data_IF_470727113303
#
_entry.id   IF_470727113303
#
_cell.length_a   1.000
_cell.length_b   1.000
_cell.length_c   1.000
_cell.angle_alpha   90.00
_cell.angle_beta   90.00
_cell.angle_gamma   90.00
#
_symmetry.space_group_name_H-M   'P 1'
#
loop_
_entity.id
_entity.type
_entity.pdbx_description
1 polymer ?
#
# COMPACT_ATOMS: atom_id res chain seq x y z
N UNK A 1 11.54 -22.83 -9.20
CA UNK A 1 10.39 -21.98 -8.39
C UNK A 1 10.00 -22.72 -7.56
N UNK A 2 10.55 -24.50 -7.19
CA UNK A 2 9.61 -25.34 -6.24
C UNK A 2 9.66 -24.47 -5.07
N UNK A 3 10.91 -23.70 -4.25
CA UNK A 3 11.17 -23.23 -3.21
C UNK A 3 10.19 -22.17 -2.96
N UNK A 4 9.87 -21.37 -3.72
CA UNK A 4 8.59 -20.66 -3.52
C UNK A 4 7.52 -21.38 -3.10
N UNK A 5 7.11 -22.48 -3.52
CA UNK A 5 5.86 -23.15 -3.04
C UNK A 5 5.99 -23.42 -1.55
N UNK A 6 7.38 -23.76 -1.04
CA UNK A 6 7.88 -24.19 0.45
C UNK A 6 7.59 -22.90 1.92
N UNK A 7 7.72 -21.93 1.08
CA UNK A 7 7.82 -20.82 2.10
C UNK A 7 6.36 -20.54 2.67
N UNK A 8 6.08 -20.65 4.01
CA UNK A 8 4.97 -20.79 4.67
C UNK A 8 4.47 -19.08 4.50
N UNK A 9 3.09 -18.91 4.47
CA UNK A 9 2.25 -17.75 3.98
C UNK A 9 1.91 -16.93 4.76
N UNK A 10 2.12 -17.25 6.07
CA UNK A 10 1.71 -16.52 7.46
C UNK A 10 2.74 -15.22 7.33
N UNK A 11 3.96 -15.58 7.68
CA UNK A 11 5.10 -14.55 7.63
C UNK A 11 5.02 -13.53 6.25
N UNK A 12 4.81 -14.29 5.13
CA UNK A 12 4.28 -13.13 4.09
C UNK A 12 3.72 -12.66 4.19
N UNK A 13 2.23 -13.12 4.49
CA UNK A 13 1.20 -12.09 4.75
C UNK A 13 1.36 -11.17 5.70
N UNK A 14 2.53 -11.19 6.41
CA UNK A 14 3.01 -10.27 7.68
C UNK A 14 3.20 -9.73 7.48
N UNK A 15 4.73 -9.50 6.33
CA UNK A 15 5.18 -9.04 5.74
C UNK A 15 4.46 -8.22 4.61
N UNK A 16 3.62 -8.65 3.91
CA UNK A 16 3.19 -7.69 3.15
C UNK A 16 2.13 -6.72 3.93
N UNK A 17 1.19 -7.02 4.45
CA UNK A 17 0.67 -6.32 5.76
C UNK A 17 1.72 -5.58 6.27
N UNK A 18 2.47 -5.35 7.26
CA UNK A 18 4.01 -4.28 7.02
C UNK A 18 4.12 -3.30 6.08
N UNK A 19 4.15 -4.07 4.90
CA UNK A 19 4.83 -3.60 3.73
C UNK A 19 3.66 -2.53 3.20
N UNK A 20 2.73 -2.75 3.05
CA UNK A 20 1.34 -1.88 2.99
C UNK A 20 1.33 -0.73 3.94
N UNK A 21 1.99 -0.83 5.26
CA UNK A 21 1.34 0.30 6.35
C UNK A 21 2.41 1.03 5.44
N UNK A 22 3.94 1.00 4.97
CA UNK A 22 4.94 1.56 4.62
C UNK A 22 4.75 3.15 4.13
N UNK A 23 5.41 4.21 4.58
CA UNK A 23 5.77 4.75 5.53
C UNK A 23 5.53 4.49 7.25
N UNK A 24 5.78 4.05 7.98
CA UNK A 24 5.37 4.48 9.70
C UNK A 24 5.21 5.22 10.19
N UNK A 25 6.16 6.06 9.63
CA UNK A 25 6.12 7.56 10.09
C UNK A 25 6.77 8.79 9.19
N UNK A 26 5.92 9.74 8.99
CA UNK A 26 4.67 10.40 9.72
C UNK A 26 4.03 9.98 9.47
N UNK A 27 3.27 9.33 8.58
CA UNK A 27 1.71 8.62 8.33
C UNK A 27 2.26 7.53 6.90
N UNK A 28 1.53 6.73 6.46
CA UNK A 28 1.23 5.94 5.78
C UNK A 28 0.82 6.41 4.30
N UNK A 29 1.24 5.78 3.84
CA UNK A 29 1.53 6.52 2.24
C UNK A 29 -0.20 6.64 1.83
N UNK A 30 -0.61 5.39 1.90
CA UNK A 30 -2.17 5.88 1.49
C UNK A 30 -3.30 6.69 2.70
N UNK A 31 -3.12 6.54 3.35
CA UNK A 31 -3.60 7.97 4.18
C UNK A 31 -3.03 8.97 4.20
N UNK A 32 -2.19 9.94 3.44
CA UNK A 32 -1.49 10.74 2.85
C UNK A 32 -2.22 10.77 2.00
N UNK A 33 -2.55 10.11 0.78
CA UNK A 33 -2.83 10.33 -0.53
C UNK A 33 -4.56 10.57 -0.46
N UNK A 34 -5.11 9.90 0.28
CA UNK A 34 -6.60 10.05 0.98
C UNK A 34 -6.59 11.08 1.24
N UNK A 35 -6.11 11.76 2.26
CA UNK A 35 -6.18 13.23 2.59
C UNK A 35 -6.32 13.87 1.92
N UNK A 36 -5.42 14.53 0.70
CA UNK A 36 -4.78 14.97 -0.69
C UNK A 36 -6.16 14.95 -0.69
N UNK A 37 -6.83 13.49 -1.55
CA UNK A 37 -8.36 13.70 -2.38
C UNK A 37 -9.19 14.30 -1.40
N UNK A 38 -9.76 14.15 -0.32
CA UNK A 38 -10.47 14.97 0.68
C UNK A 38 -10.28 15.96 0.38
N UNK A 39 -9.05 16.79 0.55
CA UNK A 39 -8.56 17.73 0.61
C UNK A 39 -9.02 18.85 -0.94
N UNK A 40 -8.91 18.01 -1.79
CA UNK A 40 -9.08 18.45 -3.11
C UNK A 40 -7.52 18.73 -3.89
N UNK A 41 -6.56 18.03 -2.84
CA UNK A 41 -5.04 18.52 -3.09
C UNK A 41 -3.95 17.54 -4.01
N UNK A 42 -5.45 16.32 -4.37
CA UNK A 42 -4.58 15.36 -4.88
C UNK A 42 -4.20 15.65 -6.78
N UNK A 43 -3.97 16.70 -7.64
CA UNK A 43 -3.84 16.69 -8.48
C UNK A 43 -2.52 16.35 -9.40
N UNK A 44 -1.52 15.88 -8.75
CA UNK A 44 -0.29 15.26 -9.18
C UNK A 44 -0.73 14.12 -9.72
N UNK A 45 -0.47 13.69 -11.38
CA UNK A 45 -0.72 12.43 -11.67
C UNK A 45 -0.27 10.82 -10.97
N UNK A 46 1.80 11.11 -10.68
CA UNK A 46 1.75 10.62 -9.30
C UNK A 46 1.07 10.09 -8.38
N UNK A 47 0.62 10.90 -7.62
CA UNK A 47 -0.04 10.65 -6.68
C UNK A 47 -1.85 9.92 -6.65
N UNK A 48 -2.04 10.37 -8.24
CA UNK A 48 -3.44 9.88 -8.10
C UNK A 48 -2.86 8.11 -8.38
N UNK A 49 -2.01 7.68 -8.99
CA UNK A 49 -1.35 6.55 -9.54
C UNK A 49 -0.86 5.70 -8.19
N UNK A 50 -0.12 6.25 -7.64
CA UNK A 50 0.05 5.91 -6.38
C UNK A 50 -0.99 5.62 -5.35
N UNK A 51 -1.68 6.25 -4.96
CA UNK A 51 -3.50 6.26 -4.35
C UNK A 51 -4.19 4.84 -5.08
N UNK A 52 -4.02 4.19 -6.00
CA UNK A 52 -4.98 3.42 -6.85
C UNK A 52 -3.97 2.06 -6.52
N UNK A 53 -2.82 2.38 -7.11
CA UNK A 53 -1.77 1.02 -6.86
C UNK A 53 -1.90 0.54 -5.35
N UNK A 54 -1.94 1.38 -4.28
CA UNK A 54 -1.81 0.92 -2.53
C UNK A 54 -3.04 0.67 -2.23
N UNK A 55 -4.28 1.21 -2.86
CA UNK A 55 -5.98 0.98 -2.82
C UNK A 55 -6.29 -0.11 -3.65
N UNK A 56 -5.14 -0.94 -4.34
CA UNK A 56 -6.38 -2.05 -5.20
C UNK A 56 -5.76 -3.21 -4.27
N UNK A 57 -4.47 -3.86 -3.40
CA UNK A 57 -4.64 -4.83 -2.53
C UNK A 57 -5.65 -4.89 -1.60
N UNK A 58 -6.21 -3.93 -1.70
CA UNK A 58 -7.38 -3.57 -0.41
C UNK A 58 -8.83 -4.09 -1.24
N UNK A 59 -9.07 -4.07 -2.52
CA UNK A 59 -10.17 -4.32 -3.07
C UNK A 59 -10.24 -6.15 -3.55
N UNK A 60 -9.22 -6.45 -3.52
CA UNK A 60 -8.64 -7.54 -4.00
C UNK A 60 -9.01 -9.17 -2.98
#
# INVERSE_FOLDING_TARGET
MVWLRRLPLLPLALLALAAGLAPFSPQPHLVEKVRLLLSGQLHRPIDIFDLVFHALPVLL
#
